data_IF_309221117097
#
_entry.id   IF_309221117097
#
_cell.length_a   1.000
_cell.length_b   1.000
_cell.length_c   1.000
_cell.angle_alpha   90.00
_cell.angle_beta   90.00
_cell.angle_gamma   90.00
#
_symmetry.space_group_name_H-M   'P 1'
#
loop_
_entity.id
_entity.type
_entity.pdbx_description
1 polymer ?
#
# COMPACT_ATOMS: atom_id res chain seq x y z
N UNK A 1 -14.30 -20.60 37.01
CA UNK A 1 -14.45 -19.33 35.90
C UNK A 1 -13.32 -19.56 35.00
N UNK A 2 -13.43 -20.35 34.05
CA UNK A 2 -12.13 -20.55 32.61
C UNK A 2 -13.07 -19.74 32.03
N UNK A 3 -12.36 -18.70 31.53
CA UNK A 3 -12.39 -17.97 30.24
C UNK A 3 -12.05 -19.13 28.80
N UNK A 4 -13.20 -18.77 28.47
CA UNK A 4 -13.39 -18.99 26.84
C UNK A 4 -12.32 -18.85 25.98
N UNK A 5 -11.29 -19.13 25.42
CA UNK A 5 -10.10 -19.28 24.63
C UNK A 5 -10.65 -18.91 23.16
N UNK A 6 -10.69 -17.82 22.56
CA UNK A 6 -11.26 -17.74 21.69
C UNK A 6 -11.28 -18.29 20.16
N UNK A 7 -11.86 -18.46 19.46
CA UNK A 7 -12.11 -19.09 18.35
C UNK A 7 -10.43 -18.69 17.33
N UNK A 8 -10.61 -20.24 17.13
CA UNK A 8 -9.46 -20.16 16.62
C UNK A 8 -10.02 -19.59 14.60
N UNK A 9 -9.66 -17.98 14.28
CA UNK A 9 -10.17 -17.77 13.50
C UNK A 9 -8.98 -18.21 12.27
N UNK A 10 -9.45 -19.19 11.28
CA UNK A 10 -9.08 -19.41 10.20
C UNK A 10 -7.82 -19.56 8.78
N UNK A 11 -6.82 -20.16 9.63
CA UNK A 11 -6.05 -20.50 8.84
C UNK A 11 -6.48 -21.56 7.43
N UNK A 12 -7.42 -20.93 5.98
CA UNK A 12 -8.23 -21.81 5.71
C UNK A 12 -8.84 -21.32 4.30
N UNK A 13 -8.88 -21.15 3.02
CA UNK A 13 -9.14 -20.58 2.04
C UNK A 13 -8.70 -19.08 1.51
N UNK A 14 -7.76 -18.58 1.84
CA UNK A 14 -7.51 -16.91 1.27
C UNK A 14 -5.93 -17.46 0.72
N UNK A 15 -4.99 -18.48 1.12
CA UNK A 15 -3.79 -18.31 0.69
C UNK A 15 -2.60 -17.89 1.68
N UNK A 16 -3.46 -16.98 2.62
CA UNK A 16 -2.33 -16.15 3.55
C UNK A 16 -2.21 -16.73 4.69
N UNK A 17 -0.87 -16.66 5.57
CA UNK A 17 -1.07 -17.15 6.59
C UNK A 17 -1.15 -16.11 8.06
N UNK A 18 -1.22 -16.36 9.07
CA UNK A 18 -1.43 -15.95 10.39
C UNK A 18 -0.61 -14.20 10.06
N UNK A 19 0.73 -14.45 10.20
CA UNK A 19 1.42 -13.35 10.35
C UNK A 19 1.28 -12.23 9.13
N UNK A 20 0.56 -12.46 7.99
CA UNK A 20 0.22 -12.22 7.04
C UNK A 20 -1.02 -11.69 6.80
N UNK A 21 -1.32 -12.06 7.38
CA UNK A 21 -3.16 -11.35 8.07
C UNK A 21 -2.77 -10.42 8.86
N UNK A 22 -2.03 -10.19 9.52
CA UNK A 22 -1.88 -9.14 10.61
C UNK A 22 -1.43 -8.18 10.07
N UNK A 23 -0.53 -8.76 8.86
CA UNK A 23 0.28 -7.30 8.19
C UNK A 23 -0.65 -6.90 7.39
N UNK A 24 -1.40 -7.61 6.56
CA UNK A 24 -2.51 -7.07 5.72
C UNK A 24 -3.69 -6.07 6.75
N UNK A 25 -4.02 -6.60 8.10
CA UNK A 25 -4.97 -6.05 8.74
C UNK A 25 -3.96 -4.06 9.26
N UNK A 26 -3.06 -4.34 9.37
CA UNK A 26 -2.04 -3.60 10.16
C UNK A 26 -2.48 -2.39 8.38
N UNK A 27 -1.76 -2.39 7.23
CA UNK A 27 -1.45 -1.96 6.34
C UNK A 27 -3.27 -1.26 5.85
N UNK A 28 -4.27 -2.39 6.21
CA UNK A 28 -5.89 -1.63 5.37
C UNK A 28 -6.22 -0.50 6.65
N UNK A 29 -6.01 -0.93 7.82
CA UNK A 29 -6.57 -0.23 8.94
C UNK A 29 -5.80 0.73 9.61
N UNK A 30 -4.27 0.70 9.56
CA UNK A 30 -3.59 1.84 10.38
C UNK A 30 -3.20 2.51 9.44
N UNK A 31 -2.65 2.25 8.09
CA UNK A 31 -2.00 2.84 6.87
C UNK A 31 -2.83 3.44 5.78
N UNK A 32 -4.42 2.94 5.82
CA UNK A 32 -5.19 3.12 4.85
C UNK A 32 -5.18 2.54 3.31
N UNK A 33 -3.89 2.21 3.55
CA UNK A 33 -3.54 1.37 1.89
C UNK A 33 -4.77 0.15 1.32
N UNK A 34 -4.65 0.73 0.02
CA UNK A 34 -5.55 0.00 -1.04
C UNK A 34 -5.57 -1.54 -1.21
N UNK A 35 -6.48 -2.49 -1.04
CA UNK A 35 -6.37 -3.74 -1.62
C UNK A 35 -4.77 -4.48 -2.66
N UNK A 36 -4.54 -3.52 -3.80
CA UNK A 36 -4.38 -3.10 -4.69
C UNK A 36 -2.73 -3.58 -3.65
N UNK A 37 -2.57 -2.23 -3.25
CA UNK A 37 -1.13 -1.82 -2.56
C UNK A 37 -0.71 -2.62 -1.61
N UNK A 38 -1.98 -3.32 -1.03
CA UNK A 38 -1.54 -4.69 0.34
C UNK A 38 -0.77 -5.95 -0.40
N UNK A 39 -1.39 -6.30 -1.28
CA UNK A 39 -1.38 -7.49 -2.08
C UNK A 39 0.30 -6.97 -3.00
N UNK A 40 0.59 -6.35 -3.00
CA UNK A 40 1.55 -5.68 -3.65
C UNK A 40 3.03 -5.28 -2.27
N UNK A 41 2.40 -5.46 -1.24
CA UNK A 41 3.76 -4.80 -0.65
C UNK A 41 3.94 -6.67 0.44
N UNK A 42 2.57 -7.40 0.56
CA UNK A 42 2.75 -8.70 0.57
C UNK A 42 3.31 -9.61 -0.45
N UNK A 43 3.37 -9.07 -1.29
CA UNK A 43 4.26 -9.91 -2.62
C UNK A 43 3.77 -10.90 -3.13
N UNK A 44 2.05 -11.24 -2.30
CA UNK A 44 1.09 -12.68 -2.46
C UNK A 44 -0.18 -12.21 -2.66
N UNK A 45 -0.83 -12.70 -3.57
CA UNK A 45 -2.24 -13.02 -3.77
C UNK A 45 -2.65 -11.48 -4.49
N UNK A 46 -3.83 -11.88 -4.82
CA UNK A 46 -4.55 -10.80 -5.88
C UNK A 46 -5.27 -9.68 -5.14
N UNK A 47 -5.92 -8.54 -5.47
CA UNK A 47 -6.56 -7.50 -4.93
C UNK A 47 -7.48 -8.40 -4.63
N UNK A 48 -8.02 -9.49 -5.08
CA UNK A 48 -9.68 -9.94 -4.72
C UNK A 48 -8.72 -11.01 -3.06
N UNK A 49 -8.09 -11.70 -3.59
CA UNK A 49 -7.58 -11.91 -1.83
C UNK A 49 -7.35 -11.68 -0.60
N UNK A 50 -6.61 -10.16 -0.97
CA UNK A 50 -6.74 -9.12 0.03
C UNK A 50 -8.14 -8.73 0.69
N UNK A 51 -8.95 -8.69 -0.25
CA UNK A 51 -10.25 -8.07 0.14
C UNK A 51 -11.32 -9.20 0.33
N UNK A 52 -11.08 -10.30 -0.18
CA UNK A 52 -11.64 -11.52 0.35
C UNK A 52 -11.36 -11.46 2.19
N UNK A 53 -9.95 -11.69 2.36
CA UNK A 53 -9.33 -12.03 3.84
C UNK A 53 -9.60 -10.78 4.59
N UNK A 54 -9.68 -9.77 4.45
CA UNK A 54 -10.47 -8.81 5.40
C UNK A 54 -11.71 -8.51 5.31
N UNK A 55 -12.86 -9.30 4.37
CA UNK A 55 -14.27 -9.49 4.59
C UNK A 55 -14.61 -10.62 5.29
N UNK A 56 -13.62 -11.49 5.13
CA UNK A 56 -13.56 -12.60 6.31
C UNK A 56 -13.65 -12.83 7.66
N UNK A 57 -12.70 -11.60 7.70
CA UNK A 57 -11.95 -11.01 8.94
C UNK A 57 -13.01 -9.98 9.76
N UNK A 58 -14.09 -9.42 9.04
CA UNK A 58 -15.27 -8.41 9.54
C UNK A 58 -14.31 -7.17 9.49
N UNK A 59 -13.02 -6.65 9.01
CA UNK A 59 -12.53 -5.85 9.22
C UNK A 59 -13.06 -4.71 8.00
N UNK A 60 -13.75 -3.77 8.58
CA UNK A 60 -14.28 -2.56 7.81
C UNK A 60 -13.77 -1.35 8.10
N UNK A 61 -13.58 -0.34 7.33
CA UNK A 61 -12.73 1.09 7.17
C UNK A 61 -13.74 1.50 8.22
N UNK A 62 -15.20 1.52 7.92
CA UNK A 62 -16.48 2.13 8.27
C UNK A 62 -16.17 2.37 9.64
N UNK A 63 -15.85 0.80 10.52
CA UNK A 63 -16.04 1.18 11.94
C UNK A 63 -14.39 1.93 12.81
N UNK A 64 -13.71 2.57 11.45
CA UNK A 64 -12.38 2.88 12.77
C UNK A 64 -12.61 4.35 11.81
N UNK A 65 -12.94 4.88 11.28
CA UNK A 65 -12.65 6.13 11.15
C UNK A 65 -12.21 6.18 9.94
N UNK A 66 -12.33 7.48 8.66
CA UNK A 66 -12.41 6.96 7.33
C UNK A 66 -10.82 8.29 7.37
N UNK A 67 -9.58 7.39 7.51
CA UNK A 67 -7.96 7.21 7.23
C UNK A 67 -8.41 6.39 5.40
N UNK A 68 -9.03 7.42 4.73
CA UNK A 68 -8.79 6.71 3.12
C UNK A 68 -7.35 7.65 2.96
N UNK A 69 -6.61 6.69 2.56
CA UNK A 69 -5.35 7.36 1.60
C UNK A 69 -5.78 8.23 0.38
N UNK A 70 -5.77 10.16 0.48
CA UNK A 70 -6.23 10.29 -0.91
C UNK A 70 -6.03 9.61 -1.95
N UNK A 71 -6.81 9.65 -3.30
CA UNK A 71 -6.40 9.16 -4.33
C UNK A 71 -5.34 10.37 -4.64
N UNK A 72 -4.40 9.68 -5.05
CA UNK A 72 -2.89 10.07 -6.03
C UNK A 72 -3.83 11.87 -7.41
N UNK A 73 -3.36 12.55 -6.49
CA UNK A 73 -3.44 13.58 -7.84
C UNK A 73 -2.72 14.19 -8.06
N UNK A 74 -2.27 14.88 -9.84
CA UNK A 74 -1.12 15.31 -9.86
C UNK A 74 -1.07 16.53 -9.26
N UNK A 75 0.17 17.67 -9.14
CA UNK A 75 0.45 18.24 -8.09
C UNK A 75 0.57 18.07 -7.03
N UNK A 76 0.62 16.62 -6.31
CA UNK A 76 0.32 15.91 -5.05
C UNK A 76 2.79 15.60 -4.58
N UNK A 77 2.67 16.56 -3.40
CA UNK A 77 4.45 16.21 -2.93
C UNK A 77 4.36 15.40 -2.26
N UNK A 78 4.79 14.25 -2.38
CA UNK A 78 5.27 12.74 -1.58
C UNK A 78 7.48 12.89 -1.29
N UNK A 79 8.09 13.68 -0.01
CA UNK A 79 9.11 13.93 -0.11
C UNK A 79 9.49 14.58 -0.87
N UNK A 80 10.37 14.35 -2.02
CA UNK A 80 10.97 15.18 -2.24
C UNK A 80 10.91 15.20 -4.01
N UNK A 81 9.84 14.60 -4.53
CA UNK A 81 9.07 13.88 -5.80
C UNK A 81 7.47 14.64 -5.69
N UNK A 82 7.50 15.25 -6.78
CA UNK A 82 6.06 15.47 -7.25
C UNK A 82 5.48 14.83 -8.02
N UNK A 83 3.82 14.80 -8.00
CA UNK A 83 3.28 14.02 -8.96
C UNK A 83 3.33 15.39 -10.43
N UNK A 84 3.26 14.61 -11.35
CA UNK A 84 3.19 15.71 -12.28
C UNK A 84 1.80 15.27 -13.39
N UNK A 85 1.84 14.36 -13.58
CA UNK A 85 0.73 13.61 -14.61
C UNK A 85 0.35 12.35 -14.62
N UNK A 86 -0.69 11.84 -14.59
CA UNK A 86 -1.23 10.49 -14.67
C UNK A 86 -0.54 9.78 -15.78
N UNK A 87 0.08 9.05 -16.52
CA UNK A 87 0.03 8.10 -17.52
C UNK A 87 -1.24 6.93 -17.47
N UNK A 88 -1.93 7.26 -18.51
CA UNK A 88 -3.07 6.58 -18.95
C UNK A 88 -2.80 5.92 -19.80
N UNK A 89 -1.66 6.03 -20.59
CA UNK A 89 -1.45 4.67 -21.68
C UNK A 89 -0.94 3.37 -20.89
N UNK A 90 -0.68 2.84 -19.85
CA UNK A 90 -0.14 2.23 -19.14
C UNK A 90 -1.62 1.28 -18.52
N UNK A 91 -1.50 -0.18 -18.79
CA UNK A 91 -2.18 -1.31 -17.40
C UNK A 91 -2.12 -0.92 -16.24
N UNK A 92 -1.00 -0.38 -16.19
CA UNK A 92 -0.74 -0.23 -14.17
C UNK A 92 -0.68 1.47 -14.29
N UNK A 93 -0.73 1.84 -13.21
CA UNK A 93 -1.16 2.81 -12.42
C UNK A 93 0.58 3.59 -12.75
N UNK A 94 0.83 4.29 -13.47
CA UNK A 94 2.21 5.20 -14.01
C UNK A 94 1.97 6.64 -13.65
N UNK A 95 2.44 7.63 -12.85
CA UNK A 95 2.94 8.47 -12.64
C UNK A 95 4.23 9.72 -13.75
N UNK A 96 3.87 10.20 -14.08
CA UNK A 96 4.77 11.44 -14.11
C UNK A 96 5.26 12.06 -13.16
N UNK A 97 6.65 12.03 -12.62
CA UNK A 97 7.00 12.91 -11.43
C UNK A 97 8.25 13.50 -11.41
N UNK A 98 8.30 14.59 -10.91
CA UNK A 98 9.61 15.18 -10.90
C UNK A 98 10.05 15.08 -9.27
N UNK A 99 11.08 15.17 -9.56
CA UNK A 99 12.27 15.30 -8.28
C UNK A 99 12.69 17.08 -7.87
N UNK A 100 12.69 17.36 -6.43
CA UNK A 100 13.21 18.44 -6.19
C UNK A 100 14.56 18.66 -6.69
N UNK A 101 15.34 17.58 -7.26
CA UNK A 101 16.74 17.73 -7.86
C UNK A 101 16.25 18.28 -9.44
N UNK A 102 15.44 18.70 -10.17
CA UNK A 102 14.92 18.89 -11.07
C UNK A 102 14.87 17.88 -11.98
N UNK A 103 15.01 16.49 -11.64
CA UNK A 103 14.96 15.16 -12.57
C UNK A 103 13.42 14.25 -12.72
N UNK A 104 13.08 14.41 -13.42
CA UNK A 104 11.73 13.87 -13.92
C UNK A 104 12.21 12.52 -14.32
N UNK A 105 10.85 11.32 -13.90
CA UNK A 105 10.95 10.12 -14.33
C UNK A 105 9.44 9.31 -14.22
N UNK A 106 9.07 8.36 -14.78
CA UNK A 106 7.73 7.68 -14.67
C UNK A 106 8.22 6.67 -13.15
N UNK A 107 7.17 6.58 -12.52
CA UNK A 107 7.07 6.12 -11.26
C UNK A 107 5.31 5.55 -10.91
N UNK A 108 5.35 4.07 -10.40
CA UNK A 108 4.01 3.91 -9.75
C UNK A 108 3.94 4.62 -8.48
N UNK A 109 3.09 5.86 -8.07
CA UNK A 109 2.81 6.65 -7.06
C UNK A 109 3.11 5.87 -5.85
N UNK A 110 2.39 4.10 -5.82
CA UNK A 110 2.56 3.35 -4.66
C UNK A 110 3.90 3.98 -3.87
N UNK A 111 5.22 3.63 -5.06
CA UNK A 111 6.51 3.28 -4.19
C UNK A 111 6.42 4.41 -3.64
N UNK A 112 6.22 5.95 -3.90
CA UNK A 112 6.10 7.07 -3.22
C UNK A 112 5.18 6.76 -1.61
N UNK A 113 4.23 5.55 -1.54
CA UNK A 113 3.40 6.04 -0.17
C UNK A 113 4.16 4.55 0.81
N UNK A 114 4.94 3.54 0.53
CA UNK A 114 5.45 2.91 1.20
C UNK A 114 6.32 3.29 2.03
N UNK A 115 6.23 2.36 3.41
CA UNK A 115 6.96 2.78 4.56
C UNK A 115 8.35 3.05 3.96
N UNK A 116 8.96 3.59 5.11
CA UNK A 116 10.71 3.60 4.72
C UNK A 116 11.83 2.65 4.54
N UNK A 117 11.12 1.39 5.72
CA UNK A 117 10.98 0.61 5.77
C UNK A 117 11.34 -0.61 4.54
N UNK A 118 10.66 -0.33 3.51
CA UNK A 118 10.24 -1.12 2.74
C UNK A 118 11.47 -1.13 0.90
N UNK A 119 12.03 -2.30 0.88
CA UNK A 119 13.13 -2.54 -0.05
C UNK A 119 12.57 -1.63 -1.19
N UNK A 120 11.69 -1.46 -1.71
CA UNK A 120 10.55 -0.56 -2.62
C UNK A 120 10.36 0.54 -2.66
N UNK A 121 10.71 1.30 -1.68
CA UNK A 121 10.30 2.92 -1.20
C UNK A 121 10.95 3.65 -2.24
N UNK A 122 10.28 4.48 -2.33
CA UNK A 122 10.70 5.47 -3.71
C UNK A 122 10.55 6.71 -2.65
N UNK A 123 11.45 7.40 -1.56
CA UNK A 123 11.65 8.81 -1.21
C UNK A 123 12.35 10.02 -2.08
N UNK A 124 12.73 9.57 -2.93
CA UNK A 124 14.55 10.42 -3.55
C UNK A 124 14.23 10.27 -5.15
N UNK A 125 15.02 10.63 -5.90
CA UNK A 125 14.93 10.60 -7.41
C UNK A 125 16.37 9.29 -7.09
N UNK A 126 16.49 8.91 -8.05
CA UNK A 126 17.98 7.77 -8.51
C UNK A 126 18.77 8.80 -8.44
N UNK A 127 18.77 9.88 -8.87
CA UNK A 127 19.99 10.58 -9.02
C UNK A 127 20.20 10.79 -7.79
N UNK A 128 19.32 11.30 -6.63
CA UNK A 128 19.62 12.25 -5.24
C UNK A 128 20.00 10.82 -4.29
N UNK A 129 19.60 9.45 -4.55
CA UNK A 129 20.38 8.44 -4.26
C UNK A 129 21.38 7.95 -4.27
N UNK A 130 21.90 8.32 -5.62
CA UNK A 130 23.24 8.02 -5.77
C UNK A 130 24.15 9.08 -5.49
N UNK A 131 23.99 9.97 -5.63
CA UNK A 131 24.52 11.10 -4.68
C UNK A 131 25.32 11.14 -3.36
N UNK A 132 24.62 10.46 -3.12
CA UNK A 132 25.09 9.77 -1.32
C UNK A 132 25.92 8.49 -1.27
#
# INVERSE_FOLDING_TARGET
MVLKAGVPLVAGKSGFTQSEFEEIKRLYVEEGRTFSQIAKVIGKGSENSVRNCLAKARVNRASIGEKKLERFKSGQKYGKITLLTRLVKSKKLRYHVVCDCGYEFDVDPYFLTLPNDHKNNVSECPRCRAAK
#
